data_IF_411189238037
#
_entry.id   IF_411189238037
#
_cell.length_a   1.000
_cell.length_b   1.000
_cell.length_c   1.000
_cell.angle_alpha   90.00
_cell.angle_beta   90.00
_cell.angle_gamma   90.00
#
_symmetry.space_group_name_H-M   'P 1'
#
loop_
_entity.id
_entity.type
_entity.pdbx_description
1 polymer ?
#
# COMPACT_ATOMS: atom_id res chain seq x y z
N UNK A 1 -5.79 -8.39 -6.71
CA UNK A 1 -5.74 -7.54 -7.96
C UNK A 1 -6.31 -6.74 -8.75
N UNK A 2 -7.49 -7.75 -9.11
CA UNK A 2 -8.64 -7.29 -10.46
C UNK A 2 -9.48 -6.33 -9.78
N UNK A 3 -9.66 -6.07 -8.61
CA UNK A 3 -10.35 -4.93 -7.97
C UNK A 3 -9.90 -3.48 -8.22
N UNK A 4 -8.50 -3.28 -8.00
CA UNK A 4 -7.47 -2.24 -7.70
C UNK A 4 -7.36 -2.12 -9.68
N UNK A 5 -7.06 -3.17 -10.51
CA UNK A 5 -6.92 -2.86 -11.63
C UNK A 5 -8.24 -1.89 -12.27
N UNK A 6 -9.73 -2.57 -11.77
CA UNK A 6 -10.59 -1.86 -12.16
C UNK A 6 -10.92 -0.68 -11.93
N UNK A 7 -10.49 -0.29 -10.60
CA UNK A 7 -10.40 1.27 -10.39
C UNK A 7 -9.06 1.95 -11.04
N UNK A 8 -8.13 1.08 -11.57
CA UNK A 8 -7.41 2.28 -12.43
C UNK A 8 -7.45 2.33 -13.63
N UNK A 9 -8.65 1.64 -14.58
CA UNK A 9 -9.11 1.37 -15.54
C UNK A 9 -10.10 2.27 -15.68
N UNK A 10 -11.00 2.89 -14.49
CA UNK A 10 -12.10 2.85 -14.48
C UNK A 10 -11.90 4.91 -14.92
N UNK A 11 -10.81 5.43 -14.12
CA UNK A 11 -10.24 6.27 -13.54
C UNK A 11 -9.35 6.49 -15.19
N UNK A 12 -9.24 5.81 -15.89
CA UNK A 12 -8.47 6.24 -17.09
C UNK A 12 -9.09 6.26 -18.16
N UNK A 13 -10.29 6.10 -18.00
CA UNK A 13 -11.59 6.24 -19.15
C UNK A 13 -12.51 7.50 -19.34
N UNK A 14 -12.87 8.24 -20.56
CA UNK A 14 -13.14 8.86 -20.22
C UNK A 14 -14.83 9.30 -20.25
N UNK A 15 -15.32 8.18 -20.91
CA UNK A 15 -16.89 7.53 -20.80
C UNK A 15 -16.36 6.33 -20.28
N UNK A 16 -16.57 5.80 -18.77
CA UNK A 16 -16.32 4.56 -18.55
C UNK A 16 -18.33 3.99 -18.39
N UNK A 17 -18.09 2.79 -18.99
CA UNK A 17 -19.42 1.91 -18.58
C UNK A 17 -19.37 1.20 -17.56
N UNK A 18 -20.32 1.11 -17.27
CA UNK A 18 -20.98 0.12 -15.86
C UNK A 18 -19.97 -1.42 -16.24
N UNK A 19 -18.79 -1.62 -16.58
CA UNK A 19 -18.23 -2.82 -16.29
C UNK A 19 -17.19 -3.52 -14.86
N UNK A 20 -17.42 -2.53 -14.03
CA UNK A 20 -16.70 -2.96 -13.03
C UNK A 20 -17.17 -3.23 -11.87
N UNK A 21 -17.35 -5.03 -11.75
CA UNK A 21 -18.23 -5.90 -10.90
C UNK A 21 -18.09 -5.42 -9.44
N UNK A 22 -16.40 -5.61 -9.23
CA UNK A 22 -15.98 -5.34 -8.00
C UNK A 22 -16.17 -4.28 -7.33
N UNK A 23 -16.02 -2.68 -8.21
CA UNK A 23 -16.02 -1.73 -7.45
C UNK A 23 -17.75 -1.28 -7.30
N UNK A 24 -18.81 -1.59 -8.40
CA UNK A 24 -20.28 -1.62 -8.57
C UNK A 24 -20.96 -1.80 -7.12
N UNK A 25 -20.50 -3.13 -6.78
CA UNK A 25 -20.69 -3.69 -5.37
C UNK A 25 -20.10 -3.21 -4.40
N UNK A 26 -19.88 -1.74 -4.25
CA UNK A 26 -19.41 -0.56 -3.26
C UNK A 26 -19.74 0.36 -2.83
N UNK A 27 -20.52 0.45 -4.19
CA UNK A 27 -21.43 2.43 -3.91
C UNK A 27 -22.34 1.97 -3.14
N UNK A 28 -22.25 3.18 -2.54
CA UNK A 28 -23.00 3.08 -0.95
C UNK A 28 -22.96 2.10 -0.37
N UNK A 29 -21.69 1.98 -0.15
CA UNK A 29 -21.12 1.07 1.44
C UNK A 29 -19.39 1.79 1.46
N UNK A 30 -19.02 1.89 -0.02
CA UNK A 30 -17.83 2.74 0.24
C UNK A 30 -17.35 4.33 0.42
N UNK A 31 -18.39 4.43 -0.85
CA UNK A 31 -18.75 6.09 -0.90
C UNK A 31 -20.19 5.76 -1.94
N UNK A 32 -20.64 6.78 -1.84
CA UNK A 32 -21.85 7.14 -2.71
C UNK A 32 -21.87 6.88 -4.58
N UNK A 33 -20.75 7.18 -4.99
CA UNK A 33 -20.76 7.34 -6.35
C UNK A 33 -19.65 5.56 -6.91
N UNK A 34 -20.22 5.55 -8.18
CA UNK A 34 -18.51 4.64 -8.70
C UNK A 34 -17.04 5.05 -8.70
N UNK A 35 -17.55 6.32 -9.42
CA UNK A 35 -16.39 7.47 -9.45
C UNK A 35 -15.48 7.46 -8.09
N UNK A 36 -16.08 7.96 -6.70
CA UNK A 36 -15.80 8.17 -5.86
C UNK A 36 -14.91 7.13 -5.06
N UNK A 37 -15.59 5.65 -4.95
CA UNK A 37 -15.33 4.28 -5.08
C UNK A 37 -14.00 3.93 -5.59
N UNK A 38 -14.20 3.89 -7.01
CA UNK A 38 -12.70 4.08 -7.84
C UNK A 38 -11.75 4.89 -7.31
N UNK A 39 -12.35 5.83 -6.74
CA UNK A 39 -11.09 7.01 -6.16
C UNK A 39 -10.15 6.26 -5.21
N UNK A 40 -11.19 5.84 -4.18
CA UNK A 40 -11.42 5.26 -2.86
C UNK A 40 -10.06 4.06 -3.32
N UNK A 41 -10.53 3.13 -4.41
CA UNK A 41 -9.81 2.06 -3.93
C UNK A 41 -8.51 2.16 -4.60
N UNK A 42 -8.28 3.40 -5.58
CA UNK A 42 -7.01 3.35 -6.20
C UNK A 42 -6.08 4.06 -5.07
N UNK A 43 -6.39 4.62 -4.67
CA UNK A 43 -5.58 5.78 -3.69
C UNK A 43 -5.26 4.69 -2.40
N UNK A 44 -5.99 3.79 -1.71
CA UNK A 44 -5.70 3.00 -0.94
C UNK A 44 -4.72 1.80 -1.35
N UNK A 45 -4.81 1.53 -2.88
CA UNK A 45 -4.22 0.15 -3.57
C UNK A 45 -2.29 1.03 -3.90
N UNK A 46 -2.73 2.17 -4.29
CA UNK A 46 -0.91 3.42 -3.78
C UNK A 46 -0.33 3.37 -3.03
N UNK A 47 -1.35 3.70 -2.03
CA UNK A 47 -0.75 3.84 -0.39
C UNK A 47 -0.04 2.20 -0.50
N UNK A 48 -0.62 1.30 -0.42
CA UNK A 48 -0.10 0.10 -0.10
C UNK A 48 0.89 -0.75 -0.84
N UNK A 49 1.04 -0.12 -2.12
CA UNK A 49 1.92 -0.42 -3.06
C UNK A 49 3.29 0.22 -2.38
N UNK A 50 3.17 1.74 -1.66
CA UNK A 50 4.54 3.06 -1.15
C UNK A 50 4.76 2.11 0.15
N UNK A 51 3.83 2.11 0.77
CA UNK A 51 3.87 1.19 2.18
C UNK A 51 5.02 -0.01 1.66
N UNK A 52 4.40 -1.25 1.14
CA UNK A 52 5.32 -2.33 0.83
C UNK A 52 6.66 -2.03 0.44
N UNK A 53 6.90 -1.43 -0.75
CA UNK A 53 7.99 -0.68 -1.34
C UNK A 53 8.99 -0.75 -0.21
N UNK A 54 8.33 0.62 0.51
CA UNK A 54 9.23 1.28 2.00
C UNK A 54 10.01 0.35 2.83
N UNK A 55 8.86 -0.83 3.32
CA UNK A 55 9.30 -1.63 4.39
C UNK A 55 10.04 -2.54 3.57
N UNK A 56 9.93 -3.05 2.13
CA UNK A 56 10.64 -4.02 1.31
C UNK A 56 12.65 -3.47 1.22
N UNK A 57 12.39 -2.09 1.00
CA UNK A 57 13.76 -1.64 1.08
C UNK A 57 14.20 -1.62 1.96
N UNK A 58 13.73 -1.14 3.31
CA UNK A 58 14.32 -1.05 4.52
C UNK A 58 14.78 -2.60 4.64
N UNK A 59 14.05 -3.88 4.66
CA UNK A 59 14.30 -5.21 5.18
C UNK A 59 15.26 -5.43 3.91
N UNK A 60 15.50 -5.15 2.68
CA UNK A 60 16.52 -5.87 2.00
C UNK A 60 18.21 -4.91 2.29
N UNK A 61 17.35 -3.62 2.68
CA UNK A 61 19.44 -2.78 2.64
C UNK A 61 19.76 -3.20 4.26
N UNK A 62 18.97 -3.29 5.01
CA UNK A 62 19.58 -4.23 6.14
C UNK A 62 19.58 -5.62 6.60
N UNK A 63 19.17 -6.53 5.32
CA UNK A 63 20.24 -7.77 5.07
C UNK A 63 20.97 -7.73 4.55
N UNK A 64 21.23 -6.29 3.85
CA UNK A 64 22.52 -6.17 2.87
C UNK A 64 23.59 -5.74 3.49
N UNK A 65 23.66 -4.82 4.47
CA UNK A 65 24.10 -4.51 5.52
C UNK A 65 24.65 -5.74 6.47
N UNK A 66 23.72 -6.33 7.06
CA UNK A 66 23.86 -7.69 7.90
C UNK A 66 24.94 -9.00 6.98
N UNK A 67 24.78 -8.39 5.70
CA UNK A 67 26.14 -9.53 5.52
C UNK A 67 27.22 -8.62 5.04
N UNK A 68 27.15 -8.10 5.08
CA UNK A 68 28.40 -7.07 4.76
C UNK A 68 29.21 -6.60 6.30
N UNK A 69 28.97 -7.36 7.79
CA UNK A 69 29.56 -6.99 8.91
C UNK A 69 30.00 -7.79 9.07
N UNK A 70 31.32 -7.28 9.66
CA UNK A 70 33.03 -8.00 9.69
C UNK A 70 32.18 -8.57 11.09
N UNK A 71 31.83 -8.26 12.33
CA UNK A 71 31.31 -9.30 13.87
C UNK A 71 29.83 -9.49 14.02
N UNK A 72 29.39 -10.25 14.70
CA UNK A 72 28.25 -10.73 15.52
C UNK A 72 27.32 -9.35 16.10
N UNK A 73 28.49 -8.62 16.65
CA UNK A 73 27.96 -7.34 17.30
C UNK A 73 27.71 -6.00 16.36
N UNK A 74 28.50 -6.26 15.05
CA UNK A 74 28.06 -5.17 14.44
C UNK A 74 26.51 -5.51 13.63
N UNK A 75 26.40 -7.15 13.11
CA UNK A 75 25.45 -7.50 12.60
C UNK A 75 24.20 -7.37 13.64
N UNK A 76 24.00 -7.23 14.67
CA UNK A 76 23.12 -7.35 15.40
C UNK A 76 22.91 -5.67 15.44
N UNK A 77 24.26 -4.72 16.20
CA UNK A 77 23.28 -3.23 16.03
C UNK A 77 22.93 -3.04 14.72
N UNK A 78 23.10 -3.53 13.50
CA UNK A 78 22.72 -2.98 12.22
C UNK A 78 20.89 -3.89 12.19
N UNK A 79 20.80 -4.75 12.88
CA UNK A 79 19.14 -5.21 12.94
C UNK A 79 18.81 -4.74 13.96
N UNK A 80 18.99 -4.29 14.92
CA UNK A 80 18.52 -3.29 15.71
C UNK A 80 18.19 -1.49 15.33
N UNK A 81 19.21 -1.19 14.23
CA UNK A 81 18.77 0.10 13.92
C UNK A 81 17.93 0.35 12.41
N UNK A 82 17.44 -0.63 12.33
CA UNK A 82 16.70 -0.75 11.14
C UNK A 82 15.88 0.21 11.04
N UNK A 83 15.81 1.09 10.71
CA UNK A 83 14.27 2.57 10.53
C UNK A 83 12.90 2.25 9.90
N UNK A 84 12.23 1.26 10.14
CA UNK A 84 11.12 0.55 9.55
C UNK A 84 10.53 2.19 9.64
N UNK A 85 9.51 2.71 8.28
CA UNK A 85 8.25 3.42 8.09
C UNK A 85 7.56 3.44 8.95
N UNK A 86 7.09 4.26 9.68
CA UNK A 86 5.86 4.75 10.98
C UNK A 86 4.62 4.98 10.12
N UNK A 87 5.19 4.73 8.93
CA UNK A 87 3.78 5.14 7.95
C UNK A 87 2.32 4.27 8.26
N UNK A 88 2.84 3.32 8.96
CA UNK A 88 1.62 2.13 8.76
C UNK A 88 0.80 2.24 10.40
N UNK A 89 1.20 2.33 11.22
CA UNK A 89 0.58 3.46 12.35
C UNK A 89 -0.73 4.49 12.02
N UNK A 90 -0.60 5.64 11.46
CA UNK A 90 -1.62 6.39 10.87
C UNK A 90 -2.46 5.35 10.01
N UNK A 91 -2.77 4.81 8.97
CA UNK A 91 -3.58 3.67 8.79
C UNK A 91 -4.59 2.78 9.49
N UNK A 92 -3.82 2.18 10.68
CA UNK A 92 -5.08 1.76 11.23
C UNK A 92 -5.61 2.37 12.14
N UNK A 93 -5.33 3.54 12.92
CA UNK A 93 -5.59 4.74 13.58
C UNK A 93 -6.78 5.71 12.55
N UNK A 94 -6.65 5.58 11.33
CA UNK A 94 -7.88 5.94 11.30
C UNK A 94 -9.04 5.88 10.58
N UNK A 95 -8.57 4.21 10.90
CA UNK A 95 -10.48 3.22 10.31
C UNK A 95 -10.78 2.83 11.40
N UNK A 96 -9.96 2.78 12.81
CA UNK A 96 -10.72 2.15 13.72
C UNK A 96 -10.94 3.06 14.96
N UNK A 97 -11.30 4.23 14.23
CA UNK A 97 -11.29 5.34 15.71
C UNK A 97 -13.04 5.87 15.23
#
# INVERSE_FOLDING_TARGET
>A
MQKAEEARQYLAETDPIDGDPLLLAEVGITAPTLAEVASVVHAAYTQWQQIGAAIEAARLGAKSAIYAAATIEEAESIAMEVAWPAIWRQLWVSKNC
#
